data_IF_467054750501
#
_entry.id   IF_467054750501
#
_cell.length_a   1.000
_cell.length_b   1.000
_cell.length_c   1.000
_cell.angle_alpha   90.00
_cell.angle_beta   90.00
_cell.angle_gamma   90.00
#
_symmetry.space_group_name_H-M   'P 1'
#
loop_
_entity.id
_entity.type
_entity.pdbx_description
1 polymer ?
#
# COMPACT_ATOMS: atom_id res chain seq x y z
N UNK A 1 5.74 -0.21 -17.12
CA UNK A 1 5.61 -1.11 -15.41
C UNK A 1 4.84 -1.10 -14.13
N UNK A 2 3.54 -0.68 -14.69
CA UNK A 2 1.85 -0.84 -14.04
C UNK A 2 2.18 -1.93 -13.72
N UNK A 3 2.74 -3.48 -13.27
CA UNK A 3 2.26 -4.63 -12.86
C UNK A 3 2.56 -4.90 -11.65
N UNK A 4 3.80 -4.20 -10.96
CA UNK A 4 4.22 -4.05 -9.47
C UNK A 4 3.55 -3.12 -8.10
N UNK A 5 2.86 -2.44 -8.55
CA UNK A 5 2.44 -1.41 -7.93
C UNK A 5 0.46 -2.23 -7.40
N UNK A 6 0.46 -2.38 -7.83
CA UNK A 6 -0.43 -3.58 -7.88
C UNK A 6 -0.49 -4.53 -6.74
N UNK A 7 0.60 -5.35 -7.34
CA UNK A 7 1.02 -6.79 -6.52
C UNK A 7 1.30 -6.36 -5.16
N UNK A 8 1.59 -4.97 -5.34
CA UNK A 8 2.48 -4.20 -3.94
C UNK A 8 1.11 -3.41 -3.24
N UNK A 9 0.10 -3.91 -3.49
CA UNK A 9 -1.22 -3.39 -3.22
C UNK A 9 -2.18 -4.49 -2.30
N UNK A 10 -1.69 -5.57 -3.17
CA UNK A 10 -2.70 -7.01 -2.64
C UNK A 10 -1.59 -6.90 -1.20
N UNK A 11 -0.36 -7.43 -1.70
CA UNK A 11 0.58 -7.50 -0.23
C UNK A 11 0.48 -7.14 0.96
N UNK A 12 0.35 -5.79 0.58
CA UNK A 12 -0.34 -4.62 1.64
C UNK A 12 -1.60 -5.38 2.52
N UNK A 13 -2.32 -5.13 1.81
CA UNK A 13 -3.90 -5.91 2.10
C UNK A 13 -3.56 -6.80 3.18
N UNK A 14 -2.94 -7.93 2.41
CA UNK A 14 -2.40 -9.20 3.15
C UNK A 14 -1.77 -9.42 4.56
N UNK A 15 -1.33 -8.79 4.78
CA UNK A 15 -0.48 -8.34 5.66
C UNK A 15 -1.08 -7.66 6.65
N UNK A 16 -1.59 -7.00 6.32
CA UNK A 16 -2.47 -5.99 7.55
C UNK A 16 -4.01 -6.80 7.87
N UNK A 17 -4.44 -7.72 7.13
CA UNK A 17 -5.16 -8.68 7.40
C UNK A 17 -4.15 -9.48 8.35
N UNK A 18 -3.14 -9.94 8.24
CA UNK A 18 -2.31 -10.72 9.34
C UNK A 18 -1.84 -10.01 10.75
N UNK A 19 -1.92 -8.99 10.68
CA UNK A 19 -1.68 -8.32 11.39
C UNK A 19 0.30 -7.87 11.79
N UNK A 20 0.62 -7.53 10.25
CA UNK A 20 1.96 -7.34 10.01
C UNK A 20 1.69 -5.70 9.88
N UNK A 21 1.69 -4.85 10.64
CA UNK A 21 1.11 -3.01 10.26
C UNK A 21 2.51 -2.78 9.55
N UNK A 22 3.84 -3.03 10.24
CA UNK A 22 5.02 -2.84 9.47
C UNK A 22 5.25 -2.94 7.94
N UNK A 23 5.17 -4.29 7.67
CA UNK A 23 5.22 -4.89 6.39
C UNK A 23 4.02 -4.61 5.71
N UNK A 24 2.81 -4.13 5.98
CA UNK A 24 1.74 -3.68 5.47
C UNK A 24 2.04 -2.30 4.89
N UNK A 25 2.31 -1.51 5.42
CA UNK A 25 2.77 0.06 5.44
C UNK A 25 3.80 0.09 4.61
N UNK A 26 5.05 -0.46 4.24
CA UNK A 26 5.73 -0.26 3.33
C UNK A 26 5.26 -0.56 1.95
N UNK A 27 4.19 -1.92 2.12
CA UNK A 27 3.77 -2.33 0.43
C UNK A 27 2.85 -1.19 0.28
N UNK A 28 1.95 -0.46 1.01
CA UNK A 28 1.24 0.18 1.16
C UNK A 28 2.03 1.76 0.40
N UNK A 29 2.75 1.90 0.72
CA UNK A 29 3.76 3.01 0.18
C UNK A 29 4.08 3.14 -0.95
N UNK A 30 4.95 1.59 -1.58
CA UNK A 30 5.63 1.22 -2.25
C UNK A 30 4.36 1.51 -3.75
N UNK A 31 3.19 0.91 -3.10
CA UNK A 31 2.08 0.82 -4.48
C UNK A 31 1.90 2.56 -4.69
N UNK A 32 1.46 3.03 -3.30
CA UNK A 32 1.03 4.62 -3.99
C UNK A 32 2.31 5.38 -4.73
N UNK A 33 3.50 4.82 -4.75
CA UNK A 33 4.78 5.59 -5.44
C UNK A 33 4.70 4.87 -6.61
N UNK A 34 3.93 3.57 -7.17
CA UNK A 34 4.11 2.64 -8.66
C UNK A 34 2.79 3.22 -9.08
N UNK A 35 1.75 3.82 -8.64
CA UNK A 35 0.64 3.99 -9.31
C UNK A 35 0.89 5.45 -10.05
N UNK A 36 -0.38 5.07 -11.50
CA UNK A 36 -0.17 6.57 -11.90
C UNK A 36 -1.53 7.09 -11.74
N UNK A 37 -2.45 6.55 -10.94
CA UNK A 37 -3.98 7.26 -10.93
C UNK A 37 -3.57 8.32 -9.24
N UNK A 38 -4.02 9.37 -9.46
CA UNK A 38 -3.96 10.39 -8.55
C UNK A 38 -4.25 9.61 -7.04
N UNK A 39 -5.61 9.68 -7.52
CA UNK A 39 -6.82 9.24 -6.58
C UNK A 39 -6.92 8.04 -5.79
N UNK A 40 -6.19 7.48 -6.37
CA UNK A 40 -5.53 5.71 -6.09
C UNK A 40 -3.84 5.59 -5.36
N UNK A 41 -3.23 7.11 -5.31
CA UNK A 41 -1.92 7.01 -4.87
C UNK A 41 -2.72 7.80 -3.46
N UNK A 42 -3.37 8.34 -3.17
CA UNK A 42 -3.66 9.22 -2.37
C UNK A 42 -4.80 8.32 -1.15
N UNK A 43 -5.62 7.08 -1.61
CA UNK A 43 -6.53 5.94 -0.74
C UNK A 43 -5.15 5.39 -0.33
N UNK A 44 -4.08 4.86 -0.98
CA UNK A 44 -2.79 3.91 -0.48
C UNK A 44 -2.15 4.51 0.60
N UNK A 45 -1.65 6.02 0.47
CA UNK A 45 -0.75 6.39 1.59
C UNK A 45 -1.70 6.62 2.75
N UNK A 46 -3.59 7.11 2.65
CA UNK A 46 -4.20 7.47 3.88
C UNK A 46 -4.06 5.91 4.45
N UNK A 47 -4.27 4.53 3.48
CA UNK A 47 -4.38 3.17 4.32
C UNK A 47 -2.38 2.94 4.96
N UNK A 48 -1.68 3.49 4.26
CA UNK A 48 -0.55 3.48 5.18
C UNK A 48 -0.25 4.47 6.48
N UNK A 49 -0.84 5.27 6.30
CA UNK A 49 -0.93 6.57 7.61
C UNK A 49 -1.14 6.13 9.01
N UNK A 50 -2.89 5.24 8.42
CA UNK A 50 -3.32 4.63 9.36
C UNK A 50 -2.90 3.74 10.12
N UNK A 51 -2.16 2.51 9.58
CA UNK A 51 -1.19 1.95 10.20
C UNK A 51 0.83 2.73 11.15
N UNK A 52 0.85 3.82 10.79
CA UNK A 52 2.04 4.28 12.04
C UNK A 52 0.96 4.37 13.08
N UNK A 53 1.39 3.70 13.90
CA UNK A 53 1.18 4.20 15.35
C UNK A 53 2.36 5.22 15.84
#
# INVERSE_FOLDING_TARGET
SGGHYRVDAVRAHLLERAGDHDAARTAYLAAADGTLSEPEARYLRARADRLST
#
